data_IF_683906781315
#
_entry.id   IF_683906781315
#
_cell.length_a   1.000
_cell.length_b   1.000
_cell.length_c   1.000
_cell.angle_alpha   90.00
_cell.angle_beta   90.00
_cell.angle_gamma   90.00
#
_symmetry.space_group_name_H-M   'P 1'
#
loop_
_entity.id
_entity.type
_entity.pdbx_description
1 polymer ?
#
# COMPACT_ATOMS: atom_id res chain seq x y z
N UNK A 1 -27.55 17.82 -12.04
CA UNK A 1 -26.58 17.99 -11.26
C UNK A 1 -25.30 16.77 -10.64
N UNK A 2 -24.25 16.58 -10.54
CA UNK A 2 -23.12 15.84 -10.25
C UNK A 2 -22.58 15.56 -9.24
N UNK A 3 -22.12 14.59 -8.37
CA UNK A 3 -20.93 14.56 -7.25
C UNK A 3 -20.25 13.28 -7.30
N UNK A 4 -19.05 13.43 -6.75
CA UNK A 4 -18.34 12.18 -6.41
C UNK A 4 -19.29 12.29 -4.29
N UNK A 5 -19.75 10.95 -4.55
CA UNK A 5 -20.24 10.29 -3.26
C UNK A 5 -19.33 10.07 -1.82
N UNK A 6 -18.85 9.01 -2.54
CA UNK A 6 -17.44 8.54 -2.04
C UNK A 6 -15.86 8.37 -2.67
N UNK A 7 -14.93 7.50 -1.92
CA UNK A 7 -14.23 7.07 -2.57
C UNK A 7 -13.89 5.91 -1.17
N UNK A 8 -13.78 4.94 -1.48
CA UNK A 8 -13.74 3.54 -0.73
C UNK A 8 -12.40 3.20 -1.57
N UNK A 9 -12.06 1.90 -0.60
CA UNK A 9 -10.90 1.10 -0.85
C UNK A 9 -11.19 0.07 0.26
N UNK A 10 -10.60 -1.13 -0.83
CA UNK A 10 -10.48 -2.66 -0.78
C UNK A 10 -9.58 -3.10 -0.60
N UNK A 11 -8.54 -3.13 0.66
CA UNK A 11 -8.04 -3.20 1.18
C UNK A 11 -6.96 -5.02 0.91
N UNK A 12 -6.24 -4.95 0.75
CA UNK A 12 -5.66 -6.95 1.11
C UNK A 12 -6.19 -7.39 1.98
N UNK A 13 -6.33 -8.41 2.15
CA UNK A 13 -6.91 -9.63 2.55
C UNK A 13 -5.85 -10.14 3.79
N UNK A 14 -4.52 -10.17 2.93
CA UNK A 14 -3.38 -10.62 3.62
C UNK A 14 -2.23 -9.65 3.67
N UNK A 15 -1.63 -9.15 4.84
CA UNK A 15 -0.54 -7.86 4.74
C UNK A 15 0.64 -8.83 5.11
N UNK A 16 0.57 -9.73 5.20
CA UNK A 16 2.05 -10.51 5.36
C UNK A 16 2.76 -10.68 4.23
N UNK A 17 2.40 -10.46 3.05
CA UNK A 17 2.92 -11.18 1.83
C UNK A 17 3.18 -9.72 0.77
N UNK A 18 3.72 -9.54 -0.10
CA UNK A 18 4.22 -8.79 -0.94
C UNK A 18 4.15 -10.13 -2.52
N UNK A 19 3.80 -9.37 -3.26
CA UNK A 19 3.17 -7.64 -3.99
C UNK A 19 1.53 -8.06 -2.93
N UNK A 20 1.09 -6.63 -2.50
CA UNK A 20 -0.35 -6.40 -1.92
C UNK A 20 -0.87 -5.47 -3.05
N UNK A 21 -2.43 -6.05 -2.93
CA UNK A 21 -3.12 -5.36 -4.14
C UNK A 21 -4.08 -4.57 -3.18
N UNK A 22 -4.43 -3.76 -3.77
CA UNK A 22 -5.85 -3.11 -3.35
C UNK A 22 -6.61 -2.10 -4.70
N UNK A 23 -7.99 -1.71 -4.20
CA UNK A 23 -8.57 -1.23 -5.00
C UNK A 23 -8.97 0.20 -4.52
N UNK A 24 -9.40 1.22 -5.22
CA UNK A 24 -10.11 2.67 -5.13
C UNK A 24 -11.42 2.32 -5.96
N UNK A 25 -12.28 2.91 -5.18
CA UNK A 25 -13.50 2.90 -5.49
C UNK A 25 -13.81 4.45 -5.41
N UNK A 26 -14.03 5.16 -6.52
CA UNK A 26 -15.31 6.62 -6.98
C UNK A 26 -16.32 6.30 -7.29
N UNK A 27 -17.71 6.73 -6.66
CA UNK A 27 -18.80 6.29 -6.64
C UNK A 27 -19.07 7.76 -6.55
N UNK A 28 -20.02 8.08 -8.02
CA UNK A 28 -20.36 9.19 -8.33
C UNK A 28 -21.89 8.78 -8.64
N UNK A 29 -22.90 10.21 -8.58
CA UNK A 29 -23.71 10.29 -8.72
C UNK A 29 -24.26 11.45 -10.23
N UNK A 30 -24.95 10.89 -11.02
CA UNK A 30 -25.08 12.35 -11.99
C UNK A 30 -26.67 12.42 -12.32
N UNK A 31 -26.88 13.61 -13.08
CA UNK A 31 -28.71 13.76 -13.24
C UNK A 31 -28.36 14.75 -14.25
N UNK A 32 -29.01 14.93 -15.55
CA UNK A 32 -29.00 15.72 -16.54
C UNK A 32 -27.49 16.69 -16.90
N UNK A 33 -26.61 15.98 -16.22
CA UNK A 33 -25.17 16.68 -17.23
C UNK A 33 -24.46 15.44 -17.65
N UNK A 34 -23.79 16.49 -18.67
CA UNK A 34 -23.11 15.69 -19.94
C UNK A 34 -21.92 15.83 -18.82
N UNK A 35 -21.25 14.07 -18.29
CA UNK A 35 -20.36 13.98 -18.35
C UNK A 35 -18.93 14.10 -19.22
N UNK A 36 -18.30 14.89 -18.77
CA UNK A 36 -16.28 14.66 -19.87
C UNK A 36 -15.43 13.76 -19.72
N UNK A 37 -15.35 13.39 -18.27
CA UNK A 37 -14.07 13.09 -17.76
C UNK A 37 -14.17 12.79 -16.63
N UNK A 38 -13.94 11.94 -16.27
CA UNK A 38 -13.63 11.12 -15.10
C UNK A 38 -12.19 10.60 -14.59
N UNK A 39 -11.20 11.30 -13.88
CA UNK A 39 -9.91 10.51 -14.27
C UNK A 39 -9.40 10.50 -12.49
N UNK A 40 -8.51 9.57 -12.18
CA UNK A 40 -7.52 9.48 -10.99
C UNK A 40 -6.26 10.04 -11.28
N UNK A 41 -6.03 10.75 -10.00
CA UNK A 41 -4.60 11.52 -10.00
C UNK A 41 -3.43 10.79 -8.82
N UNK A 42 -2.54 10.49 -9.31
CA UNK A 42 -1.74 10.35 -7.82
C UNK A 42 -1.01 11.53 -7.41
N UNK A 43 -1.15 11.93 -5.99
CA UNK A 43 -0.30 12.82 -5.47
C UNK A 43 0.54 13.01 -4.91
N UNK A 44 2.02 13.65 -5.11
CA UNK A 44 2.94 13.53 -4.27
C UNK A 44 3.51 14.94 -4.04
N UNK A 45 3.74 15.06 -3.06
CA UNK A 45 3.51 16.33 -2.01
C UNK A 45 3.46 17.82 -2.98
N UNK A 46 3.99 18.60 -4.03
CA UNK A 46 3.08 19.59 -4.59
C UNK A 46 2.86 18.98 -6.33
N UNK A 47 3.12 17.94 -6.12
CA UNK A 47 2.74 17.62 -7.79
C UNK A 47 1.11 16.30 -8.17
N UNK A 48 0.66 16.48 -9.09
CA UNK A 48 -0.85 15.76 -8.98
C UNK A 48 -0.60 15.44 -10.60
N UNK A 49 -0.38 14.24 -10.50
CA UNK A 49 0.32 13.38 -11.85
C UNK A 49 -1.27 12.89 -12.24
N UNK A 50 -1.51 13.22 -13.52
CA UNK A 50 -2.67 12.04 -13.79
C UNK A 50 -2.51 10.64 -13.87
N UNK A 51 -3.60 9.56 -13.51
CA UNK A 51 -2.93 8.12 -14.28
C UNK A 51 -3.57 8.06 -15.26
N UNK A 52 -2.64 7.23 -16.15
CA UNK A 52 -2.82 6.56 -17.56
C UNK A 52 -2.15 5.22 -17.49
N UNK A 53 -3.00 4.50 -18.42
CA UNK A 53 -2.40 2.95 -18.94
C UNK A 53 -0.72 3.34 -18.86
N UNK A 54 -0.65 4.09 -19.49
CA UNK A 54 1.33 4.13 -19.69
C UNK A 54 2.07 3.95 -18.51
N UNK A 55 1.36 5.12 -17.22
CA UNK A 55 2.14 5.18 -15.95
C UNK A 55 1.81 3.61 -15.48
N UNK A 56 0.98 3.27 -15.52
CA UNK A 56 0.66 1.80 -14.54
C UNK A 56 1.18 0.49 -15.31
N UNK A 57 1.71 0.86 -16.67
CA UNK A 57 2.87 0.08 -17.35
C UNK A 57 4.05 0.29 -17.64
N UNK A 58 4.86 -0.10 -16.36
CA UNK A 58 6.04 0.72 -16.83
C UNK A 58 6.82 1.11 -15.99
N UNK A 59 6.90 0.85 -14.73
CA UNK A 59 7.51 1.26 -13.56
C UNK A 59 8.42 0.01 -12.44
N UNK A 60 9.16 0.41 -11.82
CA UNK A 60 9.84 -0.38 -10.94
C UNK A 60 9.06 -0.18 -9.34
N UNK A 61 8.96 -1.60 -9.48
CA UNK A 61 7.97 -1.32 -7.82
C UNK A 61 6.49 -1.41 -7.70
N UNK A 62 5.87 -1.06 -8.86
CA UNK A 62 4.08 -0.68 -8.72
C UNK A 62 3.74 -1.60 -10.15
N UNK A 63 2.79 -1.61 -10.20
CA UNK A 63 1.60 -1.54 -11.49
C UNK A 63 0.13 -1.17 -11.03
N UNK A 64 -0.55 -1.00 -12.29
CA UNK A 64 -1.80 -0.50 -11.84
C UNK A 64 -2.66 -0.31 -12.62
N UNK A 65 -4.23 -1.23 -12.75
CA UNK A 65 -5.32 -1.15 -13.53
C UNK A 65 -6.59 0.14 -13.56
N UNK A 66 -6.69 0.74 -14.52
CA UNK A 66 -7.80 1.37 -14.42
C UNK A 66 -9.02 1.11 -15.53
N UNK A 67 -10.13 1.32 -14.19
CA UNK A 67 -11.66 0.97 -15.17
C UNK A 67 -12.24 2.67 -14.91
N UNK A 68 -13.03 2.19 -16.42
CA UNK A 68 -13.80 3.03 -16.82
C UNK A 68 -15.16 3.84 -16.56
N UNK A 69 -15.33 3.68 -15.48
CA UNK A 69 -16.75 3.98 -14.82
C UNK A 69 -17.58 2.81 -15.20
N UNK A 70 -17.99 2.09 -13.89
CA UNK A 70 -19.23 0.59 -14.20
C UNK A 70 -20.59 1.17 -13.33
N UNK A 71 -21.87 1.23 -14.44
CA UNK A 71 -22.90 1.72 -13.38
C UNK A 71 -23.28 0.68 -12.45
N UNK A 72 -23.84 1.12 -11.76
CA UNK A 72 -23.99 0.70 -10.54
C UNK A 72 -25.73 0.90 -10.36
N UNK A 73 -26.10 2.01 -10.59
CA UNK A 73 -27.64 1.88 -10.49
C UNK A 73 -28.30 2.68 -11.63
N UNK A 74 -29.26 2.44 -12.55
CA UNK A 74 -30.03 3.02 -13.23
C UNK A 74 -30.48 4.39 -12.64
N UNK A 75 -31.40 4.46 -11.48
CA UNK A 75 -32.10 5.13 -11.05
C UNK A 75 -31.87 6.88 -10.66
N UNK A 76 -30.50 6.45 -10.55
CA UNK A 76 -29.73 8.17 -9.92
C UNK A 76 -28.14 8.10 -10.73
N UNK A 77 -27.65 7.22 -12.20
CA UNK A 77 -26.85 7.44 -12.91
C UNK A 77 -25.75 7.18 -11.98
N UNK A 78 -25.63 6.19 -11.10
CA UNK A 78 -24.33 6.34 -10.00
C UNK A 78 -23.33 5.21 -10.85
N UNK A 79 -22.05 5.46 -10.56
CA UNK A 79 -20.88 4.71 -11.63
C UNK A 79 -19.73 4.61 -10.65
N UNK A 80 -19.01 3.76 -10.77
CA UNK A 80 -17.87 3.70 -9.70
C UNK A 80 -16.87 3.20 -10.72
N UNK A 81 -15.91 4.34 -10.98
CA UNK A 81 -14.74 4.38 -11.51
C UNK A 81 -13.42 3.60 -10.15
N UNK A 82 -12.78 2.83 -10.66
CA UNK A 82 -11.91 2.21 -10.21
C UNK A 82 -10.79 1.96 -10.35
N UNK A 83 -9.56 2.21 -9.54
CA UNK A 83 -8.37 2.47 -9.57
C UNK A 83 -7.63 1.09 -8.74
N UNK A 84 -7.57 0.32 -9.66
CA UNK A 84 -6.55 -1.19 -8.70
C UNK A 84 -5.28 -0.93 -8.94
N UNK A 85 -4.41 -1.05 -7.89
CA UNK A 85 -2.68 -1.02 -7.73
C UNK A 85 -2.23 -1.93 -7.47
N UNK A 86 -0.88 -2.76 -7.86
CA UNK A 86 -0.35 -3.75 -7.21
C UNK A 86 1.22 -3.15 -6.33
N UNK A 87 1.30 -3.29 -5.52
CA UNK A 87 2.48 -2.83 -4.93
C UNK A 87 3.54 -4.04 -4.14
N UNK A 88 4.81 -3.56 -4.33
CA UNK A 88 5.90 -4.63 -4.13
C UNK A 88 6.77 -4.05 -2.64
N UNK A 89 5.90 -2.97 -2.05
CA UNK A 89 6.53 -2.66 -0.97
C UNK A 89 7.97 -2.03 -1.10
N UNK A 90 8.34 -1.63 -2.15
CA UNK A 90 9.64 -1.10 -2.61
C UNK A 90 9.28 0.72 -2.41
N UNK A 91 10.20 1.14 -1.74
CA UNK A 91 10.29 2.71 -1.52
C UNK A 91 9.90 3.16 -2.86
N UNK A 92 8.97 4.10 -3.70
CA UNK A 92 9.46 4.49 -5.10
C UNK A 92 10.07 6.24 -4.62
N UNK A 93 11.13 6.41 -4.97
CA UNK A 93 12.23 7.25 -4.66
C UNK A 93 12.31 8.76 -5.78
N UNK A 94 11.45 7.98 -7.20
CA UNK A 94 11.74 8.53 -8.32
C UNK A 94 10.60 8.44 -9.43
N UNK A 95 10.19 9.51 -10.35
CA UNK A 95 9.06 8.98 -11.21
C UNK A 95 7.69 9.65 -10.38
N UNK A 96 6.82 9.63 -11.30
CA UNK A 96 5.57 9.95 -10.85
C UNK A 96 4.50 9.23 -9.64
N UNK A 97 5.39 8.26 -9.18
CA UNK A 97 4.86 7.73 -8.04
C UNK A 97 5.65 7.69 -7.02
N UNK A 98 6.62 8.88 -6.94
CA UNK A 98 7.49 9.25 -5.83
C UNK A 98 7.24 9.23 -4.25
N UNK A 99 7.49 8.78 -3.53
CA UNK A 99 6.63 8.86 -1.87
C UNK A 99 7.45 9.32 -1.42
N UNK A 100 8.70 10.02 -1.59
CA UNK A 100 9.61 10.47 -1.14
C UNK A 100 9.14 11.98 -0.48
N UNK A 101 8.06 12.14 -0.64
CA UNK A 101 7.10 13.59 0.03
C UNK A 101 6.26 13.80 0.19
N UNK A 102 5.40 12.17 0.32
CA UNK A 102 4.24 11.58 1.63
C UNK A 102 4.35 10.80 2.50
N UNK A 103 5.67 10.75 2.76
CA UNK A 103 5.57 9.73 4.34
C UNK A 103 5.63 8.71 4.10
N UNK A 104 5.94 8.50 3.34
CA UNK A 104 5.35 6.26 2.59
C UNK A 104 3.75 6.71 1.58
N UNK A 105 2.87 7.42 2.48
CA UNK A 105 1.93 6.92 2.36
C UNK A 105 1.09 7.27 0.83
N UNK A 106 0.32 6.64 0.36
CA UNK A 106 -0.20 6.26 -0.67
C UNK A 106 -1.02 7.60 -1.02
N UNK A 107 -1.32 8.98 -2.10
CA UNK A 107 -2.41 9.73 -2.33
C UNK A 107 -2.93 9.88 -3.36
N UNK A 108 -4.40 9.63 -3.21
CA UNK A 108 -4.74 9.64 -4.76
C UNK A 108 -5.74 10.75 -4.82
N UNK A 109 -6.34 11.42 -5.66
CA UNK A 109 -6.97 12.27 -5.80
C UNK A 109 -8.35 11.67 -7.24
N UNK A 110 -9.50 11.75 -7.07
CA UNK A 110 -10.22 11.75 -7.99
C UNK A 110 -11.07 12.70 -8.61
N UNK A 111 -11.07 13.28 -10.00
CA UNK A 111 -11.28 13.99 -10.52
C UNK A 111 -12.96 13.56 -11.36
N UNK A 112 -13.61 14.94 -11.04
CA UNK A 112 -15.50 14.46 -12.43
C UNK A 112 -15.13 15.89 -12.52
N UNK A 113 -15.60 15.79 -14.59
CA UNK A 113 -15.56 16.88 -14.78
C UNK A 113 -16.65 16.88 -16.01
N UNK A 114 -17.59 17.50 -15.41
CA UNK A 114 -19.35 17.83 -15.71
C UNK A 114 -19.26 19.42 -16.17
N UNK A 115 -20.25 19.09 -17.18
CA UNK A 115 -21.12 20.31 -17.72
C UNK A 115 -20.50 20.07 -19.73
N UNK A 116 -21.31 21.34 -20.05
CA UNK A 116 -21.33 20.96 -21.95
C UNK A 116 -19.95 22.39 -22.21
N UNK A 117 -19.05 21.69 -22.97
CA UNK A 117 -18.26 21.87 -23.43
C UNK A 117 -18.12 23.27 -24.47
N UNK A 118 -19.11 23.30 -25.31
CA UNK A 118 -19.74 24.02 -26.05
C UNK A 118 -20.34 25.66 -25.31
N UNK A 119 -20.91 25.27 -24.34
CA UNK A 119 -21.24 26.36 -23.45
C UNK A 119 -20.34 26.86 -22.39
N UNK A 120 -19.00 26.40 -22.63
CA UNK A 120 -17.86 26.50 -21.59
C UNK A 120 -18.12 26.55 -19.94
N UNK A 121 -18.80 25.49 -19.58
CA UNK A 121 -19.44 25.64 -18.34
C UNK A 121 -19.35 24.28 -17.96
N UNK A 122 -17.61 23.61 -17.89
CA UNK A 122 -17.60 22.48 -16.96
C UNK A 122 -17.39 22.90 -16.14
N UNK A 123 -17.49 22.29 -15.19
CA UNK A 123 -17.54 22.49 -13.43
C UNK A 123 -16.43 21.18 -13.04
N UNK A 124 -15.92 21.22 -12.29
CA UNK A 124 -14.49 20.25 -11.75
C UNK A 124 -15.04 20.36 -10.34
N UNK A 125 -15.08 18.77 -10.08
CA UNK A 125 -15.34 18.30 -8.51
C UNK A 125 -14.21 17.12 -8.72
N UNK A 126 -13.56 16.63 -6.90
CA UNK A 126 -12.73 16.15 -7.05
C UNK A 126 -12.68 15.74 -5.52
N UNK A 127 -12.00 14.48 -4.97
CA UNK A 127 -11.74 13.94 -3.54
C UNK A 127 -11.28 12.96 -3.41
N UNK A 128 -10.18 13.28 -2.33
CA UNK A 128 -9.29 12.50 -2.03
C UNK A 128 -9.09 11.67 -1.09
N UNK A 129 -8.23 10.33 -1.15
CA UNK A 129 -8.28 9.54 -0.57
C UNK A 129 -6.46 9.05 -0.29
N UNK A 130 -6.43 8.62 1.41
CA UNK A 130 -5.15 8.31 1.70
C UNK A 130 -4.94 6.90 2.01
N UNK A 131 -3.88 6.44 1.11
CA UNK A 131 -3.75 4.64 1.91
C UNK A 131 -2.32 4.73 2.59
N UNK A 132 -2.52 4.63 3.74
CA UNK A 132 -1.40 4.51 4.55
C UNK A 132 -0.62 3.39 5.06
N UNK A 133 0.83 4.20 4.80
CA UNK A 133 1.94 3.08 4.56
C UNK A 133 3.03 3.49 5.56
N UNK A 134 3.96 2.33 6.61
CA UNK A 134 5.14 3.01 7.00
C UNK A 134 6.36 3.28 6.05
N UNK A 135 6.39 4.70 6.15
CA UNK A 135 7.57 5.33 5.24
C UNK A 135 9.11 4.28 6.06
N UNK A 136 9.76 4.20 6.76
CA UNK A 136 10.88 4.15 7.29
C UNK A 136 10.66 2.19 7.60
N UNK A 137 11.54 1.78 7.52
CA UNK A 137 11.54 0.25 8.06
C UNK A 137 11.90 -0.18 9.62
N UNK A 138 12.22 -0.80 10.53
CA UNK A 138 12.33 -1.16 12.11
C UNK A 138 13.78 -0.87 11.68
N UNK A 139 14.11 -0.23 12.91
CA UNK A 139 15.92 -0.26 12.89
C UNK A 139 16.05 -1.15 13.96
N UNK A 140 17.75 -1.25 14.04
CA UNK A 140 18.05 -2.03 15.02
C UNK A 140 17.55 -3.79 16.06
N UNK A 141 17.45 -4.56 14.19
CA UNK A 141 17.14 -5.85 14.29
C UNK A 141 18.19 -6.92 15.28
N UNK A 142 18.03 -7.45 16.36
CA UNK A 142 18.60 -8.12 16.83
C UNK A 142 18.48 -9.34 17.04
N UNK A 143 19.61 -10.08 17.31
CA UNK A 143 18.90 -11.64 17.88
C UNK A 143 19.42 -11.43 19.43
N UNK A 144 18.40 -11.91 20.25
CA UNK A 144 18.01 -11.61 21.69
C UNK A 144 18.61 -12.87 22.60
N UNK A 145 18.49 -13.76 21.86
CA UNK A 145 18.86 -15.08 22.14
C UNK A 145 18.26 -16.68 21.09
N UNK A 146 18.62 -17.17 21.47
CA UNK A 146 18.94 -19.26 19.88
C UNK A 146 19.20 -20.21 20.98
N UNK A 147 18.34 -21.01 20.32
CA UNK A 147 18.21 -22.52 20.81
C UNK A 147 18.47 -23.37 18.87
N UNK A 148 18.15 -24.81 19.59
CA UNK A 148 18.63 -26.23 18.20
C UNK A 148 16.86 -25.26 17.77
N UNK A 149 15.92 -24.77 17.91
CA UNK A 149 14.73 -24.50 17.32
C UNK A 149 14.21 -23.79 17.34
N UNK A 150 14.35 -22.37 18.17
CA UNK A 150 13.97 -21.51 18.07
C UNK A 150 14.99 -20.37 17.99
N UNK A 151 14.09 -18.92 17.52
CA UNK A 151 15.12 -17.74 17.51
C UNK A 151 14.27 -16.66 18.62
N UNK A 152 14.80 -16.02 19.39
CA UNK A 152 14.63 -14.82 19.49
C UNK A 152 15.07 -13.30 19.64
N UNK A 153 13.98 -12.36 18.57
CA UNK A 153 14.32 -11.33 17.87
C UNK A 153 14.28 -9.89 18.66
N UNK A 154 14.06 -9.06 18.68
CA UNK A 154 14.21 -7.72 18.71
C UNK A 154 14.68 -6.72 17.77
N UNK A 155 13.54 -5.71 17.78
CA UNK A 155 13.95 -4.33 16.99
C UNK A 155 13.62 -2.79 17.56
N UNK A 156 13.82 -1.54 17.20
CA UNK A 156 13.38 -0.73 17.11
C UNK A 156 12.34 -0.14 17.39
N UNK A 157 10.89 -0.14 17.71
CA UNK A 157 9.43 0.20 17.42
C UNK A 157 9.63 1.58 16.93
N UNK A 158 8.85 1.70 15.67
CA UNK A 158 8.46 3.22 14.98
C UNK A 158 6.93 3.38 16.39
N UNK A 159 7.13 5.12 15.81
CA UNK A 159 6.19 5.35 16.57
C UNK A 159 4.57 4.76 16.40
N UNK A 160 3.62 5.14 17.18
CA UNK A 160 1.81 4.66 17.27
C UNK A 160 1.37 5.21 15.75
N UNK A 161 1.72 6.53 15.38
CA UNK A 161 1.10 7.28 14.39
C UNK A 161 2.09 6.60 13.29
N UNK A 162 2.94 5.53 13.11
CA UNK A 162 3.73 4.97 11.56
C UNK A 162 3.29 3.88 11.27
N UNK A 163 2.90 3.24 12.77
CA UNK A 163 2.99 1.23 12.53
C UNK A 163 1.28 1.21 13.31
N UNK A 164 1.10 0.18 12.55
CA UNK A 164 -0.27 -0.38 13.50
C UNK A 164 0.50 -2.20 14.13
N UNK A 165 1.32 -2.94 13.44
CA UNK A 165 2.37 -3.80 13.91
C UNK A 165 3.38 -4.07 12.92
N UNK A 166 4.22 -5.28 13.16
CA UNK A 166 5.00 -5.63 12.45
C UNK A 166 5.28 -6.97 11.70
N UNK A 167 5.51 -7.39 10.52
CA UNK A 167 6.03 -8.22 10.01
C UNK A 167 7.01 -8.97 9.84
N UNK A 168 7.26 -10.29 10.64
CA UNK A 168 9.04 -10.98 10.37
C UNK A 168 8.87 -11.99 9.37
N UNK A 169 10.11 -12.02 8.49
CA UNK A 169 9.82 -12.85 7.66
C UNK A 169 11.65 -13.47 7.44
N UNK A 170 11.11 -14.85 7.74
CA UNK A 170 12.26 -15.95 7.99
C UNK A 170 12.73 -16.57 6.76
N UNK A 171 13.55 -16.74 6.14
CA UNK A 171 14.26 -17.27 5.00
C UNK A 171 15.24 -17.79 4.85
N UNK A 172 15.38 -19.57 4.61
CA UNK A 172 16.79 -20.28 4.54
C UNK A 172 17.17 -19.93 3.60
N UNK A 173 18.58 -20.59 3.27
CA UNK A 173 19.11 -20.65 2.13
C UNK A 173 18.52 -20.45 0.59
N UNK A 174 17.50 -21.60 0.65
CA UNK A 174 16.47 -21.58 -0.51
C UNK A 174 15.33 -21.61 -0.56
N UNK A 175 14.26 -21.05 1.02
CA UNK A 175 13.13 -21.07 1.00
C UNK A 175 12.59 -19.97 1.69
N UNK A 176 11.66 -19.56 1.94
CA UNK A 176 10.64 -18.89 2.61
C UNK A 176 10.23 -19.76 3.85
N UNK A 177 10.69 -19.51 5.33
CA UNK A 177 10.23 -20.82 6.20
C UNK A 177 8.92 -20.26 6.75
N UNK A 178 8.89 -19.03 7.30
CA UNK A 178 7.93 -18.34 7.75
C UNK A 178 7.74 -16.78 7.47
N UNK A 179 6.57 -16.23 7.44
CA UNK A 179 5.89 -15.09 8.30
C UNK A 179 5.06 -14.60 9.02
N UNK A 180 4.98 -14.15 9.97
CA UNK A 180 4.90 -13.85 11.34
C UNK A 180 4.24 -12.74 11.56
N UNK A 181 3.28 -12.43 11.56
CA UNK A 181 2.42 -10.66 12.23
C UNK A 181 2.28 -11.34 13.44
N UNK A 182 2.70 -9.82 14.18
CA UNK A 182 3.00 -9.00 15.60
C UNK A 182 2.34 -7.94 15.26
N UNK A 183 1.06 -8.27 15.86
CA UNK A 183 0.14 -7.11 15.94
C UNK A 183 0.39 -6.26 17.46
N UNK A 184 0.00 -4.41 17.34
CA UNK A 184 0.18 -3.58 18.33
C UNK A 184 2.04 -2.70 18.16
N UNK A 185 1.92 -1.89 17.45
CA UNK A 185 3.03 -0.93 17.75
C UNK A 185 3.80 -0.78 18.56
N UNK A 186 3.25 -1.05 19.52
CA UNK A 186 4.45 -0.91 21.07
C UNK A 186 4.98 -2.67 21.28
N UNK A 187 4.52 -3.45 20.56
CA UNK A 187 5.40 -4.72 20.38
C UNK A 187 6.77 -4.75 19.08
N UNK A 188 7.82 -5.10 20.00
CA UNK A 188 9.03 -4.98 19.77
C UNK A 188 9.76 -6.15 19.52
N UNK A 189 9.44 -7.46 19.85
CA UNK A 189 9.93 -8.58 20.13
C UNK A 189 9.28 -10.04 19.68
N UNK A 190 9.84 -10.72 19.22
CA UNK A 190 9.05 -12.01 19.06
C UNK A 190 10.14 -13.21 19.13
N UNK A 191 9.31 -14.88 19.20
CA UNK A 191 10.32 -15.66 19.37
C UNK A 191 9.57 -17.00 18.33
N UNK A 192 10.52 -16.52 16.93
CA UNK A 192 10.49 -17.80 16.18
C UNK A 192 10.19 -19.24 16.65
N UNK A 193 9.49 -19.89 16.32
CA UNK A 193 9.69 -21.47 16.72
C UNK A 193 9.52 -22.50 15.13
N UNK A 194 9.44 -23.81 15.49
CA UNK A 194 9.56 -24.79 14.39
C UNK A 194 11.01 -24.83 13.81
N UNK A 195 12.07 -24.05 13.87
CA UNK A 195 12.98 -23.91 13.09
C UNK A 195 13.97 -25.17 13.38
N UNK A 196 14.89 -25.56 12.43
CA UNK A 196 15.65 -26.69 12.01
C UNK A 196 17.14 -26.42 13.09
N UNK A 197 17.54 -27.54 13.46
CA UNK A 197 18.58 -26.85 14.27
C UNK A 197 19.68 -27.27 13.38
N UNK A 198 21.15 -26.60 13.52
CA UNK A 198 22.08 -26.30 12.62
C UNK A 198 22.09 -25.53 11.43
N UNK A 199 20.77 -24.63 11.43
CA UNK A 199 19.98 -24.28 9.92
C UNK A 199 20.48 -22.58 10.13
N UNK A 200 21.02 -22.23 9.00
CA UNK A 200 21.05 -20.80 8.71
C UNK A 200 19.81 -19.68 8.48
N UNK A 201 19.34 -18.91 9.12
CA UNK A 201 18.41 -18.23 8.64
C UNK A 201 18.57 -16.96 8.30
N UNK A 202 18.28 -16.10 7.49
CA UNK A 202 18.11 -14.94 7.18
C UNK A 202 16.58 -14.37 7.75
N UNK A 203 16.82 -13.06 8.75
CA UNK A 203 15.46 -12.45 9.31
C UNK A 203 15.60 -11.21 8.61
N UNK A 204 14.33 -10.68 8.37
CA UNK A 204 13.72 -9.02 8.06
C UNK A 204 12.66 -9.09 8.77
N UNK A 205 12.75 -7.76 9.18
CA UNK A 205 11.30 -7.06 9.89
C UNK A 205 10.70 -5.76 9.05
N UNK A 206 9.18 -5.89 9.05
CA UNK A 206 8.59 -4.52 8.07
C UNK A 206 7.25 -3.86 9.13
N UNK A 207 7.73 -2.78 9.09
CA UNK A 207 6.39 -2.65 10.05
C UNK A 207 4.85 -2.41 8.84
N UNK A 208 3.84 -2.58 9.03
CA UNK A 208 2.48 -2.31 8.51
C UNK A 208 1.81 -1.50 9.37
N UNK A 209 0.82 -0.81 8.38
CA UNK A 209 -0.28 -0.20 8.27
C UNK A 209 -1.54 -0.47 7.76
N UNK A 210 -2.09 -0.14 7.34
CA UNK A 210 -3.14 -0.94 6.00
C UNK A 210 -2.06 -1.18 4.73
N UNK A 211 -1.05 -0.91 4.68
CA UNK A 211 0.34 -1.52 3.63
C UNK A 211 1.30 -2.20 4.49
N UNK A 212 2.47 -2.45 4.41
CA UNK A 212 3.78 -3.08 4.19
C UNK A 212 4.37 -2.11 3.80
N UNK A 213 5.41 -1.37 4.96
CA UNK A 213 6.44 -0.77 4.40
C UNK A 213 7.69 -1.28 4.15
N UNK A 214 8.94 -0.56 4.22
CA UNK A 214 10.10 -1.38 3.58
C UNK A 214 10.85 -2.72 4.37
N UNK A 215 11.62 -3.17 4.38
CA UNK A 215 12.15 -4.17 4.81
C UNK A 215 13.21 -3.54 5.38
N UNK A 216 13.79 -4.22 6.90
CA UNK A 216 15.25 -3.83 7.36
C UNK A 216 16.25 -4.57 6.96
N UNK A 217 17.23 -4.23 7.21
CA UNK A 217 17.87 -4.97 7.27
C UNK A 217 18.20 -6.23 7.76
N UNK A 218 18.62 -7.38 6.71
CA UNK A 218 18.77 -9.00 7.24
C UNK A 218 19.60 -9.35 8.31
N UNK A 219 19.36 -10.14 8.99
CA UNK A 219 19.94 -10.41 10.37
C UNK A 219 20.32 -12.11 9.96
N UNK A 220 21.53 -12.30 9.65
CA UNK A 220 21.57 -13.57 9.74
C UNK A 220 21.82 -15.06 11.11
N UNK A 221 21.39 -15.38 11.01
CA UNK A 221 21.88 -16.27 11.95
C UNK A 221 21.56 -17.67 11.93
N UNK A 222 22.53 -18.85 12.55
CA UNK A 222 22.32 -19.88 12.75
C UNK A 222 21.92 -20.06 14.06
N UNK A 223 21.16 -21.61 13.74
CA UNK A 223 20.20 -22.34 15.29
C UNK A 223 21.45 -23.03 15.52
N UNK A 224 21.67 -23.23 17.05
CA UNK A 224 22.41 -24.68 17.79
C UNK A 224 22.35 -26.07 16.79
N UNK A 225 23.10 -26.88 17.04
CA UNK A 225 22.88 -28.28 16.60
C UNK A 225 21.63 -29.13 17.52
#
# INVERSE_FOLDING_TARGET
>A
WAQITDITVDLPLNIKLLPQKYTLHAITIQYNRYLQNATWYYESGSTSTKMTADICTGQSGYSCTIGDGVLLYKSNESHDYTLTVTWNGEAIASGVLSQSNNNGDHVYRFYLYVGNIDKNNVVQRNKYHTISVPAIAPSCLVIVSKTATTINVSWTKLDSSDADGYVVNVTSDTDTVQTVQVEGSSNNTITLNGLRGGTTYSITVRAYQQLLGPASSAISVQTMP
#
